data_IF_291104650387
#
_entry.id   IF_291104650387
#
_cell.length_a   1.000
_cell.length_b   1.000
_cell.length_c   1.000
_cell.angle_alpha   90.00
_cell.angle_beta   90.00
_cell.angle_gamma   90.00
#
_symmetry.space_group_name_H-M   'P 1'
#
loop_
_entity.id
_entity.type
_entity.pdbx_description
1 polymer ?
#
# COMPACT_ATOMS: atom_id res chain seq x y z
N UNK A 1 3.07 19.40 -51.05
CA UNK A 1 2.69 18.10 -49.96
C UNK A 1 3.22 18.36 -48.55
N UNK A 2 3.85 19.50 -48.22
CA UNK A 2 5.20 19.18 -47.05
C UNK A 2 4.46 21.27 -46.05
N UNK A 3 3.61 21.63 -46.22
CA UNK A 3 3.30 22.16 -45.16
C UNK A 3 1.94 22.18 -44.09
N UNK A 4 1.67 21.10 -44.25
CA UNK A 4 0.38 20.34 -43.41
C UNK A 4 0.31 19.67 -42.58
N UNK A 5 2.12 19.05 -42.25
CA UNK A 5 2.37 18.00 -41.12
C UNK A 5 3.09 18.95 -40.21
N UNK A 6 3.42 20.32 -40.29
CA UNK A 6 3.92 20.98 -39.21
C UNK A 6 2.42 21.35 -38.28
N UNK A 7 1.72 22.03 -38.75
CA UNK A 7 0.77 22.28 -38.02
C UNK A 7 -0.07 21.56 -36.96
N UNK A 8 -0.02 20.11 -37.54
CA UNK A 8 -0.36 19.17 -36.42
C UNK A 8 0.21 18.93 -35.45
N UNK A 9 1.78 19.25 -35.42
CA UNK A 9 2.61 18.80 -34.49
C UNK A 9 2.41 20.01 -33.32
N UNK A 10 2.15 21.31 -34.16
CA UNK A 10 2.05 22.73 -32.75
C UNK A 10 0.96 22.57 -32.53
N UNK A 11 -0.58 21.54 -32.78
CA UNK A 11 -1.76 21.76 -32.37
C UNK A 11 -1.67 20.32 -31.32
N UNK A 12 -1.07 20.00 -31.22
CA UNK A 12 -1.00 18.60 -30.18
C UNK A 12 -0.12 19.25 -28.81
N UNK A 13 0.69 20.29 -28.52
CA UNK A 13 1.57 20.65 -27.68
C UNK A 13 0.41 21.71 -27.12
N UNK A 14 -0.76 22.10 -27.39
CA UNK A 14 -1.05 22.86 -26.65
C UNK A 14 -2.61 22.15 -25.87
N UNK A 15 -2.40 20.58 -25.42
CA UNK A 15 -3.39 19.83 -24.68
C UNK A 15 -2.49 19.57 -23.45
N UNK A 16 -3.03 20.03 -22.37
CA UNK A 16 -2.37 19.33 -21.09
C UNK A 16 -1.92 20.19 -19.83
N UNK A 17 -1.41 21.49 -19.58
CA UNK A 17 -1.56 22.40 -18.37
C UNK A 17 -3.22 22.28 -18.02
N UNK A 18 -3.54 20.89 -17.18
CA UNK A 18 -4.52 21.09 -15.92
C UNK A 18 -4.13 22.29 -15.24
N UNK A 19 -3.51 23.16 -14.65
CA UNK A 19 -3.60 24.38 -14.35
C UNK A 19 -4.54 23.97 -13.01
N UNK A 20 -4.73 23.07 -11.84
CA UNK A 20 -4.62 22.80 -10.32
C UNK A 20 -4.97 23.45 -9.86
N UNK A 21 -5.43 24.26 -10.01
CA UNK A 21 -6.28 26.17 -9.15
C UNK A 21 -5.32 25.49 -7.44
N UNK A 22 -4.36 26.06 -7.18
CA UNK A 22 -3.29 25.68 -6.21
C UNK A 22 -4.58 25.51 -4.90
N UNK A 23 -5.44 24.66 -4.23
CA UNK A 23 -5.62 24.82 -2.88
C UNK A 23 -4.58 24.09 -2.46
N UNK A 24 -4.46 24.85 -1.21
CA UNK A 24 -3.21 23.81 -0.71
C UNK A 24 -3.99 22.33 -0.35
N UNK A 25 -3.51 21.61 -0.03
CA UNK A 25 -4.09 20.37 0.15
C UNK A 25 -4.11 20.28 1.80
N UNK A 26 -5.33 19.92 2.14
CA UNK A 26 -5.67 20.07 3.44
C UNK A 26 -5.10 18.92 4.36
N UNK A 27 -5.08 18.86 5.35
CA UNK A 27 -3.81 18.32 5.99
C UNK A 27 -4.88 16.87 6.61
N UNK A 28 -6.08 16.97 6.50
CA UNK A 28 -6.66 15.48 6.45
C UNK A 28 -7.30 15.10 4.62
N UNK A 29 -7.19 15.91 4.35
CA UNK A 29 -7.28 14.88 2.65
C UNK A 29 -6.70 14.33 2.44
N UNK A 30 -7.37 13.26 1.87
CA UNK A 30 -7.21 11.08 1.56
C UNK A 30 -5.62 11.87 0.23
N UNK A 31 -4.88 10.43 0.57
CA UNK A 31 -3.54 11.27 -0.08
C UNK A 31 -3.72 10.94 -1.90
N UNK A 32 -3.45 11.63 -2.19
CA UNK A 32 -2.94 11.76 -3.78
C UNK A 32 -2.05 10.92 -4.56
N UNK A 33 -2.66 11.02 -5.71
CA UNK A 33 -1.79 9.95 -6.71
C UNK A 33 -0.41 10.02 -6.71
N UNK A 34 0.17 11.26 -7.05
CA UNK A 34 1.90 11.59 -6.71
C UNK A 34 2.01 11.02 -4.94
N UNK A 35 1.31 11.23 -4.48
CA UNK A 35 1.62 10.85 -3.35
C UNK A 35 1.83 9.35 -2.87
N UNK A 36 0.50 8.67 -3.45
CA UNK A 36 0.74 7.28 -3.34
C UNK A 36 1.86 6.79 -4.22
N UNK A 37 2.41 7.26 -5.29
CA UNK A 37 3.46 6.99 -5.98
C UNK A 37 4.48 7.05 -5.56
N UNK A 38 5.06 8.18 -4.82
CA UNK A 38 6.11 8.90 -3.75
C UNK A 38 6.62 8.01 -2.96
N UNK A 39 4.87 7.40 -1.91
CA UNK A 39 5.10 6.58 -1.24
C UNK A 39 5.75 4.84 -1.58
N UNK A 40 5.14 4.53 -2.52
CA UNK A 40 5.47 3.22 -3.24
C UNK A 40 7.22 3.55 -3.73
N UNK A 41 7.90 4.67 -4.54
CA UNK A 41 8.60 4.62 -4.96
C UNK A 41 9.42 4.10 -3.39
N UNK A 42 9.07 5.25 -2.55
CA UNK A 42 10.05 4.76 -1.64
C UNK A 42 10.73 4.25 -0.75
N UNK A 43 9.04 3.15 -0.42
CA UNK A 43 9.05 1.79 0.16
C UNK A 43 9.87 0.72 -0.61
N UNK A 44 9.75 1.06 -1.98
CA UNK A 44 10.50 -0.40 -2.63
C UNK A 44 12.04 -0.06 -2.64
N UNK A 45 12.44 1.39 -2.89
CA UNK A 45 13.84 1.60 -2.81
C UNK A 45 14.25 1.66 -1.15
N UNK A 46 13.72 0.80 -0.04
CA UNK A 46 13.88 0.79 1.13
C UNK A 46 15.12 0.10 1.13
N UNK A 47 16.34 -0.20 1.89
CA UNK A 47 16.82 -1.36 2.08
C UNK A 47 16.63 -2.07 3.33
N UNK A 48 15.91 -1.12 3.74
CA UNK A 48 14.96 -2.25 5.09
C UNK A 48 14.09 -3.60 5.44
N UNK A 49 14.07 -3.55 4.07
CA UNK A 49 13.30 -4.94 3.54
C UNK A 49 14.22 -5.69 2.30
N UNK A 50 15.27 -6.50 2.78
CA UNK A 50 15.78 -6.88 1.84
C UNK A 50 15.15 -8.11 1.47
N UNK A 51 14.05 -8.43 1.71
CA UNK A 51 13.06 -10.06 0.99
C UNK A 51 11.93 -9.31 0.44
N UNK A 52 12.03 -10.16 -0.45
CA UNK A 52 11.34 -9.63 -1.92
C UNK A 52 10.53 -11.22 -2.50
N UNK A 53 9.48 -11.11 -3.74
CA UNK A 53 8.87 -9.40 -3.64
C UNK A 53 8.00 -9.15 -2.38
N UNK A 54 8.09 -7.70 -2.64
CA UNK A 54 7.28 -6.52 -1.49
C UNK A 54 6.00 -6.55 -1.98
N UNK A 55 4.96 -7.01 -1.14
CA UNK A 55 3.39 -6.60 -1.40
C UNK A 55 2.59 -5.58 -0.71
N UNK A 56 2.04 -4.66 -0.91
CA UNK A 56 1.23 -3.39 -0.47
C UNK A 56 -0.08 -3.53 0.09
N UNK A 57 -0.37 -4.10 1.44
CA UNK A 57 -1.67 -4.65 2.13
C UNK A 57 -2.42 -3.63 2.63
N UNK A 58 -1.81 -2.29 2.94
CA UNK A 58 -2.27 -0.79 3.43
C UNK A 58 -1.47 0.52 2.94
N UNK A 59 -1.87 1.56 2.20
CA UNK A 59 -1.28 2.84 2.27
C UNK A 59 -2.29 3.64 2.57
N UNK A 60 -2.24 4.58 3.45
CA UNK A 60 -3.24 5.46 3.57
C UNK A 60 -2.28 6.86 4.60
N UNK A 61 -3.34 7.83 4.48
CA UNK A 61 -2.82 9.01 5.20
C UNK A 61 -2.63 8.41 6.86
N UNK A 62 -1.02 8.91 7.52
CA UNK A 62 -0.81 8.56 8.45
C UNK A 62 -1.10 10.30 9.11
N UNK A 63 -2.78 10.33 9.13
CA UNK A 63 -3.40 11.45 10.49
C UNK A 63 -2.19 12.65 10.89
N UNK A 64 -2.34 13.89 10.84
CA UNK A 64 -1.66 14.48 11.93
C UNK A 64 -1.92 14.60 13.50
N UNK A 65 -1.45 14.67 14.17
CA UNK A 65 -1.97 14.83 15.42
C UNK A 65 -2.94 15.91 15.99
N UNK A 66 -4.00 15.66 16.71
CA UNK A 66 -4.92 16.28 16.92
C UNK A 66 -4.59 17.94 17.47
N UNK A 67 -3.55 17.58 18.53
CA UNK A 67 -3.32 19.42 18.61
C UNK A 67 -2.36 20.02 17.19
N UNK A 68 -1.70 19.43 16.38
CA UNK A 68 -1.72 19.72 15.30
C UNK A 68 -2.66 20.31 14.34
N UNK A 69 -3.61 19.59 13.60
CA UNK A 69 -5.01 19.91 13.41
C UNK A 69 -5.54 21.00 13.91
N UNK A 70 -6.09 21.37 15.56
CA UNK A 70 -6.22 22.52 16.05
C UNK A 70 -5.44 23.94 16.03
N UNK A 71 -4.21 23.77 16.05
CA UNK A 71 -3.32 24.46 15.82
C UNK A 71 -3.53 25.20 14.00
N UNK A 72 -3.09 24.30 13.54
CA UNK A 72 -3.36 25.02 11.91
C UNK A 72 -5.13 25.48 11.23
N UNK A 73 -6.12 24.82 11.95
CA UNK A 73 -7.14 25.52 12.11
C UNK A 73 -7.22 27.19 13.05
N UNK A 74 -6.92 27.18 13.94
CA UNK A 74 -6.80 28.48 15.22
C UNK A 74 -5.76 29.61 14.49
N UNK A 75 -4.69 29.21 13.10
CA UNK A 75 -3.91 29.85 12.68
C UNK A 75 -4.48 30.29 11.21
N UNK A 76 -5.76 30.10 11.31
CA UNK A 76 -6.54 30.80 9.63
C UNK A 76 -6.02 30.03 8.85
N UNK A 77 -6.51 28.43 8.54
CA UNK A 77 -6.16 27.35 7.49
C UNK A 77 -6.52 28.47 6.29
N UNK A 78 -7.61 29.09 6.33
CA UNK A 78 -7.58 29.46 4.81
C UNK A 78 -6.97 31.23 3.84
N UNK A 79 -5.89 31.24 5.09
CA UNK A 79 -5.43 32.12 4.53
C UNK A 79 -3.94 32.08 4.17
N UNK A 80 -3.38 32.69 2.87
CA UNK A 80 -2.18 32.49 2.50
C UNK A 80 -0.97 32.40 3.35
N UNK A 81 -1.38 32.78 4.49
CA UNK A 81 -0.13 32.54 5.81
C UNK A 81 -0.02 31.01 6.06
N UNK A 82 -1.20 30.83 6.17
CA UNK A 82 -1.55 29.05 7.28
C UNK A 82 -0.37 28.35 7.04
N UNK A 83 0.31 27.66 8.08
CA UNK A 83 1.45 27.23 8.29
C UNK A 83 1.23 25.39 7.46
N UNK A 84 1.95 25.19 6.43
CA UNK A 84 1.92 23.55 5.66
C UNK A 84 1.93 22.72 7.11
N UNK A 85 1.04 21.86 7.61
CA UNK A 85 1.17 20.66 8.39
C UNK A 85 1.65 19.16 7.58
N UNK A 86 2.60 18.84 8.46
CA UNK A 86 3.29 17.65 7.65
C UNK A 86 2.23 16.79 6.96
N UNK A 87 2.65 16.32 5.97
CA UNK A 87 1.39 15.09 4.80
C UNK A 87 2.80 13.72 5.17
N UNK A 88 1.76 12.48 6.09
CA UNK A 88 2.07 11.50 6.40
C UNK A 88 1.80 10.45 5.94
N UNK A 89 2.17 9.13 5.08
CA UNK A 89 1.71 7.82 4.56
C UNK A 89 1.72 6.95 5.90
N UNK A 90 0.89 6.55 6.26
CA UNK A 90 1.26 4.66 7.03
C UNK A 90 1.08 3.64 6.17
N UNK A 91 2.25 2.61 6.04
CA UNK A 91 2.24 1.80 5.22
C UNK A 91 2.64 0.61 5.96
N UNK A 92 1.80 -0.65 5.07
CA UNK A 92 1.37 -2.22 5.39
C UNK A 92 2.17 -2.64 4.23
N UNK A 93 3.38 -3.47 4.38
CA UNK A 93 3.62 -4.55 3.11
C UNK A 93 4.01 -5.46 3.75
N UNK A 94 3.99 -6.70 3.42
CA UNK A 94 4.47 -7.98 3.76
C UNK A 94 5.65 -8.39 2.35
N UNK A 95 7.01 -9.19 2.95
CA UNK A 95 7.82 -9.64 2.25
C UNK A 95 8.29 -10.69 3.57
N UNK A 96 8.89 -11.74 2.86
CA UNK A 96 9.54 -12.70 3.61
C UNK A 96 8.74 -13.58 4.71
N UNK A 97 7.55 -13.53 4.80
CA UNK A 97 6.22 -13.99 5.87
C UNK A 97 6.46 -13.16 6.92
N UNK A 98 6.86 -11.48 6.79
CA UNK A 98 6.96 -10.55 7.51
C UNK A 98 5.94 -9.81 7.08
N UNK A 99 5.08 -8.88 8.26
CA UNK A 99 4.61 -7.85 7.81
C UNK A 99 5.74 -6.22 8.20
N UNK A 100 5.46 -5.60 7.11
CA UNK A 100 6.42 -4.43 7.63
C UNK A 100 5.42 -3.13 7.69
N UNK A 101 6.21 -2.31 8.26
CA UNK A 101 5.41 -1.21 8.72
C UNK A 101 6.15 0.70 8.65
N UNK A 102 5.35 1.22 7.82
CA UNK A 102 6.22 2.46 7.48
C UNK A 102 5.88 3.55 7.63
N UNK A 103 6.34 4.87 8.49
CA UNK A 103 5.59 5.87 7.96
C UNK A 103 6.71 6.78 7.66
N UNK A 104 6.14 7.06 6.05
CA UNK A 104 6.69 7.79 5.10
C UNK A 104 6.53 9.64 5.00
N UNK A 105 7.26 10.66 4.72
CA UNK A 105 7.07 11.77 4.81
C UNK A 105 6.38 11.94 3.45
N UNK A 106 5.68 12.88 3.21
CA UNK A 106 4.92 12.94 1.16
C UNK A 106 4.76 14.39 1.49
N UNK A 107 5.39 15.07 1.98
CA UNK A 107 5.16 16.50 2.13
C UNK A 107 5.37 16.83 1.38
N UNK A 108 6.57 16.86 0.55
CA UNK A 108 7.30 16.78 -0.97
C UNK A 108 6.98 15.12 -1.83
N UNK A 109 6.42 15.67 -2.29
CA UNK A 109 6.12 14.19 -3.45
C UNK A 109 7.04 13.77 -4.52
N UNK A 110 7.72 14.99 -4.63
CA UNK A 110 9.06 14.92 -4.98
C UNK A 110 10.44 14.04 -4.47
N UNK A 111 10.30 14.07 -3.50
CA UNK A 111 11.31 13.87 -1.97
C UNK A 111 10.89 13.27 -1.04
N UNK A 112 9.81 12.58 -1.03
CA UNK A 112 9.45 10.97 0.38
C UNK A 112 10.75 10.63 0.80
N UNK A 113 10.22 10.71 1.94
CA UNK A 113 11.37 9.85 2.95
C UNK A 113 10.94 9.27 3.84
N UNK A 114 11.77 8.21 4.27
CA UNK A 114 11.06 6.85 5.51
C UNK A 114 11.49 7.85 6.52
N UNK A 115 10.52 7.72 7.55
CA UNK A 115 10.50 8.11 9.09
C UNK A 115 10.33 7.22 9.75
N UNK A 116 10.19 6.00 9.58
CA UNK A 116 10.22 4.67 10.63
C UNK A 116 10.08 3.72 9.69
N UNK A 117 10.56 2.99 10.09
CA UNK A 117 10.37 1.35 9.82
C UNK A 117 10.01 0.35 11.05
N UNK A 118 9.22 -0.64 11.07
CA UNK A 118 8.94 -1.71 11.55
C UNK A 118 8.62 -2.87 11.13
N UNK A 119 9.18 -4.52 11.71
CA UNK A 119 8.25 -5.15 11.63
C UNK A 119 7.36 -5.71 12.94
N UNK A 120 6.23 -5.97 12.41
CA UNK A 120 4.97 -5.93 12.99
C UNK A 120 5.50 -7.98 14.10
N UNK A 121 5.44 -7.57 15.25
CA UNK A 121 5.66 -9.16 15.89
C UNK A 121 4.56 -9.71 16.94
N UNK A 122 3.43 -8.95 16.63
CA UNK A 122 2.15 -9.11 17.38
C UNK A 122 1.00 -9.78 16.64
N UNK A 123 0.01 -11.13 17.41
CA UNK A 123 -0.77 -11.76 16.34
C UNK A 123 -1.58 -10.88 15.60
N UNK A 124 -1.77 -11.14 14.71
CA UNK A 124 -2.88 -10.20 13.45
C UNK A 124 -1.92 -10.58 11.86
N UNK A 125 -2.81 -10.59 10.90
CA UNK A 125 -2.11 -10.47 9.78
C UNK A 125 -3.41 -9.02 9.43
N UNK A 126 -2.24 -8.45 8.32
CA UNK A 126 -3.38 -7.47 7.29
C UNK A 126 -4.42 -7.38 6.39
N UNK A 127 -5.10 -6.66 6.18
CA UNK A 127 -6.56 -6.98 5.34
C UNK A 127 -5.76 -8.14 3.90
N UNK A 128 -6.22 -8.55 3.52
CA UNK A 128 -6.55 -9.71 2.33
C UNK A 128 -6.59 -7.98 1.06
N UNK A 129 -5.29 -8.91 0.17
CA UNK A 129 -5.77 -7.83 -1.22
C UNK A 129 -6.91 -8.82 -1.93
N UNK A 130 -7.33 -8.27 -3.09
CA UNK A 130 -7.63 -8.76 -3.81
C UNK A 130 -6.91 -9.47 -4.89
N UNK A 131 -5.49 -8.98 -5.38
CA UNK A 131 -4.57 -9.53 -5.86
C UNK A 131 -4.24 -11.24 -5.18
N UNK A 132 -4.70 -11.40 -3.88
CA UNK A 132 -4.42 -12.59 -2.84
C UNK A 132 -5.81 -13.58 -2.98
N UNK A 133 -6.75 -13.02 -2.89
CA UNK A 133 -7.78 -13.88 -3.30
C UNK A 133 -7.57 -14.42 -4.53
N UNK A 134 -7.39 -13.31 -5.92
CA UNK A 134 -7.25 -14.27 -6.73
C UNK A 134 -6.58 -15.22 -6.97
N UNK A 135 -4.87 -14.94 -6.56
CA UNK A 135 -3.90 -15.87 -6.53
C UNK A 135 -4.41 -17.27 -5.76
N UNK A 136 -5.07 -16.84 -4.50
CA UNK A 136 -5.58 -17.90 -3.91
C UNK A 136 -6.86 -19.13 -4.65
N UNK A 137 -7.65 -18.18 -5.26
CA UNK A 137 -8.56 -18.69 -6.12
C UNK A 137 -8.35 -19.52 -7.22
N UNK A 138 -6.75 -18.88 -7.83
CA UNK A 138 -6.46 -19.28 -8.95
C UNK A 138 -5.70 -20.94 -8.97
N UNK A 139 -5.23 -21.35 -7.28
CA UNK A 139 -4.66 -22.63 -7.32
C UNK A 139 -5.94 -23.63 -6.96
N UNK A 140 -7.41 -23.35 -6.63
CA UNK A 140 -8.34 -24.36 -6.58
C UNK A 140 -8.15 -25.57 -8.05
N UNK A 141 -8.00 -25.13 -9.26
CA UNK A 141 -8.30 -26.10 -10.17
C UNK A 141 -6.34 -26.92 -10.21
N UNK A 142 -5.72 -26.26 -9.69
CA UNK A 142 -4.40 -26.95 -9.88
C UNK A 142 -3.97 -28.13 -8.79
N UNK A 143 -5.15 -28.01 -7.35
CA UNK A 143 -5.30 -28.93 -6.26
C UNK A 143 -6.63 -29.68 -6.59
N UNK A 144 -6.77 -30.11 -7.33
CA UNK A 144 -8.37 -31.01 -7.57
C UNK A 144 -8.01 -31.85 -6.14
N UNK A 145 -9.34 -31.95 -5.27
CA UNK A 145 -9.16 -32.73 -3.62
C UNK A 145 -8.92 -34.13 -4.41
N UNK A 146 -8.16 -34.56 -3.85
CA UNK A 146 -8.13 -36.43 -3.48
C UNK A 146 -9.34 -36.76 -3.57
N UNK A 147 -9.98 -37.62 -4.98
CA UNK A 147 -10.95 -38.15 -4.91
C UNK A 147 -11.01 -38.95 -3.44
N UNK A 148 -11.44 -38.62 -2.09
CA UNK A 148 -11.52 -39.49 -0.86
C UNK A 148 -12.86 -39.36 -0.44
N UNK A 149 -13.72 -39.65 -1.56
CA UNK A 149 -15.13 -39.40 -0.18
C UNK A 149 -16.28 -40.91 -0.59
N UNK A 150 -15.87 -40.95 -1.92
CA UNK A 150 -16.68 -42.56 -2.32
C UNK A 150 -15.97 -43.97 -2.38
N UNK A 151 -15.64 -44.02 -1.55
CA UNK A 151 -15.46 -45.74 -1.46
C UNK A 151 -13.88 -46.24 -1.29
N UNK A 152 -13.44 -45.75 -0.63
CA UNK A 152 -11.60 -46.09 -0.13
C UNK A 152 -11.38 -45.69 1.18
N UNK A 153 -11.52 -46.71 1.99
CA UNK A 153 -11.14 -47.04 3.13
C UNK A 153 -9.55 -47.34 3.16
N UNK A 154 -8.89 -46.53 2.57
CA UNK A 154 -7.31 -46.41 2.39
C UNK A 154 -6.83 -46.07 3.75
N UNK A 155 -6.05 -47.20 4.28
CA UNK A 155 -5.82 -47.71 5.33
C UNK A 155 -4.61 -45.99 5.77
N UNK A 156 -5.05 -44.90 6.41
CA UNK A 156 -3.94 -44.12 6.64
C UNK A 156 -3.12 -44.24 7.56
N UNK A 157 -1.81 -44.20 6.50
CA UNK A 157 -0.59 -44.28 7.46
C UNK A 157 -0.04 -43.35 8.89
N UNK A 158 -0.83 -42.88 8.58
CA UNK A 158 -0.52 -41.93 10.46
C UNK A 158 -1.14 -42.59 11.34
N UNK A 159 -2.46 -43.34 11.16
CA UNK A 159 -3.59 -43.57 12.06
C UNK A 159 -2.45 -44.61 12.80
N UNK A 160 -1.41 -45.05 12.82
CA UNK A 160 -0.46 -45.81 13.71
C UNK A 160 0.63 -45.05 13.95
N UNK A 161 0.47 -43.86 14.19
CA UNK A 161 1.82 -42.72 14.82
C UNK A 161 1.37 -42.76 16.45
N UNK A 162 2.43 -43.33 17.21
CA UNK A 162 1.72 -43.48 18.84
C UNK A 162 0.98 -42.01 19.17
N UNK A 163 1.64 -40.73 18.71
CA UNK A 163 0.94 -39.82 19.06
C UNK A 163 -0.19 -39.27 18.96
N UNK A 164 -1.48 -40.07 19.37
CA UNK A 164 -2.53 -39.61 19.50
C UNK A 164 -2.60 -38.53 20.60
N UNK A 165 -3.65 -37.42 21.11
CA UNK A 165 -3.74 -36.84 22.12
C UNK A 165 -4.45 -38.16 23.20
N UNK A 166 -3.73 -37.21 24.35
CA UNK A 166 -4.71 -37.73 25.66
C UNK A 166 -4.95 -36.76 26.45
N UNK A 167 -6.33 -36.48 25.86
CA UNK A 167 -7.09 -35.84 26.44
C UNK A 167 -7.83 -36.14 28.29
N UNK A 168 -7.57 -36.22 29.10
CA UNK A 168 -8.08 -36.44 30.33
C UNK A 168 -9.65 -36.23 30.53
#
# INVERSE_FOLDING_TARGET
MFPIILSFVIAIISATTIDSASSRPHPLDPLSASELTAVRAAVLASPAVPAHPLHFHYVGLDEPDKPEVLSYYASGADTTSSPTLRRRAFVIARAGGQSHEFIVDVTDASAPSILSHAIHHDPGFPMLTSQDQAAATALLPQYPEPALWEGQQVRRPWALAPWGPKYV
#
